data_IF_179468867355
#
_entry.id   IF_179468867355
#
_cell.length_a   1.000
_cell.length_b   1.000
_cell.length_c   1.000
_cell.angle_alpha   90.00
_cell.angle_beta   90.00
_cell.angle_gamma   90.00
#
_symmetry.space_group_name_H-M   'P 1'
#
loop_
_entity.id
_entity.type
_entity.pdbx_description
1 polymer ?
#
# COMPACT_ATOMS: atom_id res chain seq x y z
N UNK A 1 9.52 24.74 -75.47
CA UNK A 1 8.50 25.21 -74.79
C UNK A 1 8.23 24.86 -73.62
N UNK A 2 8.36 25.59 -72.53
CA UNK A 2 8.15 25.51 -70.96
C UNK A 2 6.78 26.14 -71.04
N UNK A 3 5.99 25.85 -69.89
CA UNK A 3 6.10 26.58 -68.43
C UNK A 3 6.11 25.80 -67.49
N UNK A 4 6.97 26.35 -66.42
CA UNK A 4 6.86 26.61 -64.96
C UNK A 4 6.02 26.64 -64.27
N UNK A 5 6.04 25.66 -63.06
CA UNK A 5 5.69 26.07 -62.00
C UNK A 5 5.98 27.00 -60.70
N UNK A 6 5.10 27.92 -60.02
CA UNK A 6 5.99 28.86 -59.41
C UNK A 6 6.13 28.15 -58.22
N UNK A 7 6.76 28.45 -57.25
CA UNK A 7 7.44 28.21 -56.01
C UNK A 7 7.47 29.60 -54.91
N UNK A 8 6.15 29.51 -54.37
CA UNK A 8 6.06 30.89 -53.10
C UNK A 8 6.83 30.40 -52.06
N UNK A 9 7.89 31.03 -52.01
CA UNK A 9 8.57 31.16 -50.34
C UNK A 9 7.90 32.44 -49.62
N UNK A 10 7.25 31.63 -48.41
CA UNK A 10 6.90 32.23 -47.16
C UNK A 10 7.78 32.79 -46.21
N UNK A 11 8.52 33.88 -45.79
CA UNK A 11 9.52 33.89 -45.05
C UNK A 11 8.65 34.25 -43.43
N UNK A 12 9.13 33.38 -42.11
CA UNK A 12 9.09 33.64 -41.28
C UNK A 12 9.78 34.62 -40.04
N UNK A 13 9.20 35.29 -40.14
CA UNK A 13 10.64 35.85 -38.47
C UNK A 13 10.18 35.31 -37.04
N UNK A 14 10.77 35.51 -36.46
CA UNK A 14 11.07 34.58 -34.92
C UNK A 14 10.62 35.40 -33.90
N UNK A 15 9.38 35.13 -33.23
CA UNK A 15 8.85 35.53 -32.50
C UNK A 15 9.34 36.05 -30.57
N UNK A 16 9.52 36.94 -30.92
CA UNK A 16 10.51 37.29 -29.47
C UNK A 16 9.51 37.68 -28.07
N UNK A 17 8.20 37.48 -28.76
CA UNK A 17 7.33 37.62 -27.80
C UNK A 17 7.05 36.07 -26.98
N UNK A 18 7.08 34.63 -28.01
CA UNK A 18 7.38 33.53 -27.02
C UNK A 18 8.33 33.18 -26.21
N UNK A 19 9.81 33.56 -26.08
CA UNK A 19 10.77 33.82 -25.55
C UNK A 19 10.22 34.01 -23.86
N UNK A 20 9.81 35.27 -24.49
CA UNK A 20 9.57 36.28 -22.67
C UNK A 20 8.72 35.28 -22.23
N UNK A 21 7.48 34.45 -22.65
CA UNK A 21 6.85 33.99 -21.77
C UNK A 21 7.14 32.40 -21.18
N UNK A 22 8.25 32.60 -22.09
CA UNK A 22 8.99 30.70 -21.78
C UNK A 22 9.60 30.76 -20.75
N UNK A 23 10.80 31.87 -20.28
CA UNK A 23 11.13 32.40 -19.39
C UNK A 23 10.27 32.59 -18.13
N UNK A 24 9.24 33.25 -17.95
CA UNK A 24 8.32 33.72 -16.84
C UNK A 24 7.63 32.36 -16.39
N UNK A 25 7.96 31.50 -17.13
CA UNK A 25 7.39 29.60 -17.06
C UNK A 25 8.39 29.11 -16.04
N UNK A 26 9.30 29.75 -16.57
CA UNK A 26 10.33 28.51 -16.16
C UNK A 26 10.97 29.17 -14.88
N UNK A 27 10.82 30.62 -14.53
CA UNK A 27 10.98 31.45 -13.26
C UNK A 27 9.96 31.04 -12.28
N UNK A 28 8.80 30.95 -12.54
CA UNK A 28 7.50 30.84 -11.62
C UNK A 28 7.83 28.93 -11.54
N UNK A 29 8.18 28.40 -12.10
CA UNK A 29 8.49 26.86 -11.39
C UNK A 29 9.56 26.49 -10.42
N UNK A 30 10.30 27.28 -10.96
CA UNK A 30 11.45 27.25 -10.04
C UNK A 30 11.14 27.90 -8.59
N UNK A 31 10.37 28.73 -8.30
CA UNK A 31 9.63 29.30 -7.41
C UNK A 31 9.00 28.40 -6.30
N UNK A 32 8.20 27.32 -6.64
CA UNK A 32 7.75 26.41 -5.98
C UNK A 32 8.85 25.47 -5.38
N UNK A 33 9.32 26.49 -3.84
CA UNK A 33 10.43 26.04 -3.67
C UNK A 33 10.11 24.20 -3.03
N UNK A 34 10.43 23.17 -3.47
CA UNK A 34 11.34 22.15 -3.33
C UNK A 34 11.37 21.69 -1.36
N UNK A 35 9.78 22.12 -0.90
CA UNK A 35 9.47 21.06 0.20
C UNK A 35 9.59 19.76 -0.28
N UNK A 36 11.00 19.22 -0.88
CA UNK A 36 11.13 17.67 -1.30
C UNK A 36 10.47 16.99 0.16
N UNK A 37 9.93 16.43 0.01
CA UNK A 37 9.41 15.34 1.14
C UNK A 37 10.09 14.29 1.16
N UNK A 38 12.01 14.53 1.07
CA UNK A 38 12.82 13.39 0.64
C UNK A 38 13.10 12.83 2.07
N UNK A 39 12.70 11.58 2.04
CA UNK A 39 13.14 10.69 2.94
C UNK A 39 14.59 10.53 3.51
N UNK A 40 15.12 10.86 4.48
CA UNK A 40 16.24 10.73 5.35
C UNK A 40 17.10 9.34 5.43
N UNK A 41 18.31 9.07 5.37
CA UNK A 41 19.28 7.67 6.03
C UNK A 41 18.26 7.58 7.14
N UNK A 42 18.17 8.52 8.23
CA UNK A 42 17.78 8.44 9.66
C UNK A 42 16.19 7.51 9.69
N UNK A 43 15.43 8.38 8.69
CA UNK A 43 14.34 7.32 8.17
C UNK A 43 14.29 5.90 7.74
N UNK A 44 14.71 6.15 7.07
CA UNK A 44 15.58 4.20 6.58
C UNK A 44 15.77 3.02 7.61
N UNK A 45 16.73 3.78 8.36
CA UNK A 45 17.49 3.11 9.54
C UNK A 45 16.08 2.68 10.56
N UNK A 46 15.63 3.72 10.43
CA UNK A 46 14.43 3.74 12.10
C UNK A 46 13.30 2.69 11.25
N UNK A 47 13.36 2.48 10.14
CA UNK A 47 11.97 1.36 9.17
C UNK A 47 12.83 -0.01 9.46
N UNK A 48 14.03 0.24 9.25
CA UNK A 48 14.67 -1.30 9.03
C UNK A 48 15.15 -1.66 10.18
N UNK A 49 15.34 -1.04 11.52
CA UNK A 49 15.34 -1.38 13.10
C UNK A 49 13.91 -1.93 13.79
N UNK A 50 12.71 -1.50 13.03
CA UNK A 50 11.74 -1.74 13.35
C UNK A 50 11.57 -2.94 12.70
N UNK A 51 11.55 -3.03 11.10
CA UNK A 51 11.35 -4.34 10.97
C UNK A 51 12.05 -5.58 11.16
N UNK A 52 13.34 -5.36 11.10
CA UNK A 52 13.69 -6.09 12.43
C UNK A 52 13.62 -6.73 13.61
N UNK A 53 12.91 -5.80 14.13
CA UNK A 53 12.54 -6.24 15.77
C UNK A 53 11.17 -6.73 15.56
N UNK A 54 10.19 -6.23 14.67
CA UNK A 54 8.66 -6.77 15.15
C UNK A 54 8.21 -7.38 13.71
N UNK A 55 9.23 -7.59 12.59
CA UNK A 55 8.62 -7.95 11.40
C UNK A 55 7.49 -7.27 11.03
N UNK A 56 6.91 -7.76 9.69
CA UNK A 56 5.54 -6.95 8.94
C UNK A 56 4.02 -6.88 9.91
N UNK A 57 3.78 -7.91 10.97
CA UNK A 57 2.88 -7.82 11.51
C UNK A 57 2.74 -7.25 13.10
N UNK A 58 3.95 -6.78 13.22
CA UNK A 58 4.05 -6.61 14.65
C UNK A 58 4.45 -5.15 14.62
N UNK A 59 4.50 -4.59 13.14
CA UNK A 59 5.33 -3.50 13.09
C UNK A 59 4.98 -1.86 14.02
N UNK A 60 5.65 -1.51 14.88
CA UNK A 60 5.44 0.07 15.06
C UNK A 60 5.97 1.25 14.82
N UNK A 61 4.76 1.90 13.99
CA UNK A 61 4.75 3.43 13.70
C UNK A 61 5.13 4.51 14.77
N UNK A 62 5.20 4.18 15.80
CA UNK A 62 5.39 5.24 16.82
C UNK A 62 6.91 6.07 17.03
N UNK A 63 7.66 5.47 16.17
CA UNK A 63 9.02 6.08 16.86
C UNK A 63 9.67 6.52 14.42
N UNK A 64 8.52 6.53 13.74
CA UNK A 64 8.24 6.65 11.91
C UNK A 64 8.47 8.16 12.23
N UNK A 65 9.06 8.70 11.08
CA UNK A 65 9.01 9.94 11.33
C UNK A 65 8.34 10.23 9.82
N UNK A 66 9.07 10.70 8.80
CA UNK A 66 8.20 10.24 7.08
C UNK A 66 7.92 9.25 6.74
N UNK A 67 9.27 8.07 7.23
CA UNK A 67 9.18 7.50 5.96
C UNK A 67 8.33 5.84 6.60
N UNK A 68 6.86 5.68 6.39
CA UNK A 68 5.91 4.59 7.03
C UNK A 68 5.66 3.58 6.08
N UNK A 69 6.32 2.10 6.18
CA UNK A 69 6.54 0.95 5.16
C UNK A 69 5.64 0.01 5.46
N UNK A 70 5.07 0.13 6.93
CA UNK A 70 3.52 -0.48 6.86
C UNK A 70 2.81 0.22 8.06
N UNK A 71 1.48 0.51 7.48
CA UNK A 71 0.45 1.04 7.83
C UNK A 71 -0.69 0.06 8.76
N UNK A 72 -0.82 0.84 10.35
CA UNK A 72 -1.20 -0.06 10.87
C UNK A 72 -2.68 0.41 10.46
N UNK A 73 -3.71 -0.88 10.75
CA UNK A 73 -5.35 -0.87 9.93
C UNK A 73 -5.94 -0.17 11.56
N UNK A 74 -6.61 0.83 11.27
CA UNK A 74 -7.65 1.10 12.44
C UNK A 74 -8.93 0.24 11.96
N UNK A 75 -9.70 -0.58 12.79
CA UNK A 75 -10.55 -1.09 12.45
C UNK A 75 -12.09 -0.37 12.36
N UNK A 76 -12.22 0.99 12.99
CA UNK A 76 -13.21 1.10 12.66
C UNK A 76 -13.21 2.64 11.60
N UNK A 77 -12.07 2.64 10.80
CA UNK A 77 -12.12 3.36 9.35
C UNK A 77 -12.79 2.58 8.65
N UNK A 78 -12.47 3.63 7.00
CA UNK A 78 -12.82 2.61 5.43
C UNK A 78 -12.11 3.06 5.12
N UNK A 79 -10.73 2.78 5.06
CA UNK A 79 -9.84 3.86 4.30
C UNK A 79 -9.74 2.99 3.04
N UNK A 80 -9.65 1.44 3.00
CA UNK A 80 -9.57 0.78 1.91
C UNK A 80 -11.13 -0.04 1.30
N UNK A 81 -11.53 0.13 2.18
CA UNK A 81 -13.42 -0.26 1.75
C UNK A 81 -14.62 1.11 1.52
N UNK A 82 -15.36 1.24 0.85
CA UNK A 82 -16.40 2.14 1.16
C UNK A 82 -17.63 1.52 2.23
N UNK A 83 -18.02 2.27 2.63
CA UNK A 83 -19.20 2.43 3.60
C UNK A 83 -20.42 1.62 3.38
N UNK A 84 -20.85 0.89 3.69
CA UNK A 84 -21.13 0.95 5.15
C UNK A 84 -19.72 0.10 5.81
N UNK A 85 -19.13 -0.75 5.26
CA UNK A 85 -18.12 -1.77 5.60
C UNK A 85 -16.85 -0.58 6.70
N UNK A 86 -16.23 -1.45 7.42
CA UNK A 86 -15.20 -1.08 7.56
C UNK A 86 -13.85 -1.51 7.36
N UNK A 87 -12.80 -1.02 7.49
CA UNK A 87 -11.24 -1.85 7.54
C UNK A 87 -11.42 -3.16 8.46
N UNK A 88 -12.45 -2.90 9.70
CA UNK A 88 -12.03 -4.46 10.13
C UNK A 88 -12.79 -5.09 9.61
N UNK A 89 -13.85 -4.89 9.25
CA UNK A 89 -14.76 -5.78 8.31
C UNK A 89 -14.28 -6.58 7.65
N UNK A 90 -13.25 -5.87 6.32
CA UNK A 90 -12.24 -6.51 5.71
C UNK A 90 -11.39 -7.17 6.43
N UNK A 91 -11.02 -6.98 7.40
CA UNK A 91 -9.65 -7.87 8.05
C UNK A 91 -10.11 -8.82 8.31
N UNK A 92 -11.15 -8.95 8.89
CA UNK A 92 -12.37 -10.69 9.76
C UNK A 92 -12.82 -11.14 8.56
N UNK A 93 -13.02 -10.53 7.15
CA UNK A 93 -13.33 -11.66 6.12
C UNK A 93 -11.94 -12.10 5.51
N UNK A 94 -10.84 -11.35 5.47
CA UNK A 94 -9.37 -12.17 4.96
C UNK A 94 -8.88 -12.78 6.29
N UNK A 95 -9.22 -12.47 6.87
CA UNK A 95 -8.54 -13.44 8.73
C UNK A 95 -9.29 -14.86 8.18
N UNK A 96 -10.96 -14.74 7.91
CA UNK A 96 -11.37 -16.07 7.70
C UNK A 96 -11.20 -16.50 6.71
N UNK A 97 -10.92 -16.02 5.31
CA UNK A 97 -10.37 -16.42 4.18
C UNK A 97 -8.92 -17.59 4.52
N UNK A 98 -8.10 -16.98 5.26
CA UNK A 98 -7.12 -17.39 5.34
C UNK A 98 -6.75 -18.65 6.47
N UNK A 99 -7.87 -18.75 7.17
CA UNK A 99 -7.89 -19.71 8.23
C UNK A 99 -8.91 -21.02 7.31
N UNK A 100 -9.62 -20.58 6.82
CA UNK A 100 -9.97 -21.98 5.73
C UNK A 100 -9.07 -22.46 4.39
N UNK A 101 -8.01 -21.77 4.24
CA UNK A 101 -7.02 -21.72 3.26
C UNK A 101 -5.93 -22.85 4.35
N UNK A 102 -5.94 -22.41 5.41
CA UNK A 102 -4.99 -23.43 6.53
C UNK A 102 -5.64 -24.41 6.66
N UNK A 103 -7.15 -24.79 7.03
CA UNK A 103 -7.66 -25.37 7.29
C UNK A 103 -7.99 -26.89 6.38
N UNK A 104 -8.40 -25.92 5.10
CA UNK A 104 -7.69 -26.95 3.93
C UNK A 104 -6.83 -27.95 3.93
N UNK A 105 -5.64 -27.24 4.02
CA UNK A 105 -4.59 -27.50 3.37
C UNK A 105 -3.95 -28.57 4.51
N UNK A 106 -4.01 -28.70 5.65
CA UNK A 106 -3.74 -29.20 6.43
C UNK A 106 -4.65 -30.24 7.80
N UNK A 107 -5.96 -30.30 6.80
CA UNK A 107 -7.16 -31.24 7.01
C UNK A 107 -7.83 -31.11 8.78
N UNK A 108 -7.46 -29.41 9.06
CA UNK A 108 -8.05 -29.24 10.19
C UNK A 108 -9.29 -28.45 10.69
N UNK A 109 -10.32 -28.52 11.45
CA UNK A 109 -11.28 -27.57 11.56
C UNK A 109 -11.27 -26.45 12.67
N UNK A 110 -10.05 -25.71 12.51
CA UNK A 110 -9.88 -24.33 12.99
C UNK A 110 -11.35 -23.56 12.85
N UNK A 111 -11.95 -23.25 14.47
CA UNK A 111 -12.78 -21.69 13.88
C UNK A 111 -11.80 -20.84 14.75
N UNK A 112 -12.30 -19.21 13.35
CA UNK A 112 -12.09 -17.92 13.87
C UNK A 112 -12.58 -17.19 15.28
N UNK A 113 -11.98 -16.74 15.51
CA UNK A 113 -12.11 -16.37 17.06
C UNK A 113 -12.48 -14.64 17.06
N UNK A 114 -11.08 -13.99 16.50
CA UNK A 114 -11.49 -12.23 15.97
C UNK A 114 -9.52 -11.97 15.48
N UNK A 115 -10.07 -10.99 14.72
CA UNK A 115 -8.72 -9.94 14.78
C UNK A 115 -8.03 -9.34 15.38
N UNK A 116 -6.80 -9.30 15.77
CA UNK A 116 -6.26 -8.85 16.74
C UNK A 116 -5.65 -7.67 16.38
N UNK A 117 -5.23 -7.40 15.47
CA UNK A 117 -4.48 -6.68 14.62
C UNK A 117 -4.25 -6.92 13.39
N UNK A 118 -4.02 -5.78 12.36
CA UNK A 118 -3.29 -5.52 10.99
C UNK A 118 -2.79 -4.81 10.62
N UNK A 119 -1.08 -4.71 10.02
CA UNK A 119 -0.50 -3.22 9.27
C UNK A 119 -1.02 -3.98 7.60
N UNK A 120 -1.01 -2.74 7.15
CA UNK A 120 -1.00 -2.46 5.51
C UNK A 120 -0.04 -2.52 4.94
N UNK A 121 0.31 -2.53 3.49
CA UNK A 121 1.13 -2.28 2.82
C UNK A 121 0.31 -2.14 1.27
N UNK A 122 1.22 -0.66 0.77
CA UNK A 122 0.77 -0.40 -0.63
C UNK A 122 1.66 -0.93 -0.98
N UNK A 123 1.43 -2.14 -2.87
CA UNK A 123 1.77 -2.39 -3.86
C UNK A 123 0.56 -3.17 -4.85
N UNK A 124 1.47 -3.69 -5.09
CA UNK A 124 0.62 -4.33 -6.33
C UNK A 124 -1.06 -4.59 -5.96
N UNK A 125 -1.85 -4.05 -5.68
CA UNK A 125 -2.96 -4.07 -4.42
C UNK A 125 -2.51 -3.61 -2.86
N UNK A 126 -3.58 -3.91 -1.95
CA UNK A 126 -2.99 -3.94 -0.75
C UNK A 126 -2.69 -5.25 -0.23
N UNK A 127 -1.39 -5.11 0.84
CA UNK A 127 -1.26 -6.75 1.31
C UNK A 127 -1.23 -6.16 2.92
N UNK A 128 -2.14 -7.19 3.24
CA UNK A 128 -2.76 -7.43 4.83
C UNK A 128 -1.42 -8.81 5.38
N UNK A 129 -0.93 -7.34 6.81
CA UNK A 129 -0.35 -8.47 7.75
C UNK A 129 -0.63 -8.55 8.77
N UNK A 130 -2.13 -9.74 8.76
CA UNK A 130 -3.15 -9.77 9.42
C UNK A 130 -2.29 -10.67 11.39
N UNK A 131 -2.63 -10.74 12.16
CA UNK A 131 -2.24 -11.02 13.39
C UNK A 131 -3.92 -11.55 14.07
N UNK A 132 -4.48 -12.79 13.99
CA UNK A 132 -5.67 -13.18 14.38
C UNK A 132 -5.73 -14.35 15.50
N UNK A 133 -7.02 -14.86 16.19
CA UNK A 133 -7.31 -16.09 16.90
C UNK A 133 -8.04 -16.44 16.63
N UNK A 134 -7.70 -18.06 16.71
CA UNK A 134 -8.24 -19.24 16.59
C UNK A 134 -8.52 -20.64 17.47
N UNK A 135 -9.55 -21.16 17.03
CA UNK A 135 -9.05 -22.03 18.44
C UNK A 135 -9.97 -23.79 17.79
N UNK A 136 -9.53 -24.48 18.11
CA UNK A 136 -10.05 -25.76 17.67
C UNK A 136 -11.41 -26.04 18.62
N UNK A 137 -12.31 -26.94 17.81
CA UNK A 137 -13.96 -26.51 18.08
C UNK A 137 -13.32 -27.68 19.70
N UNK A 138 -12.59 -28.50 19.72
CA UNK A 138 -12.84 -29.59 20.90
C UNK A 138 -11.92 -29.01 21.71
N UNK A 139 -11.38 -28.48 21.83
CA UNK A 139 -10.22 -27.08 22.20
C UNK A 139 -10.59 -26.10 23.15
N UNK A 140 -10.62 -25.91 24.16
CA UNK A 140 -11.15 -24.19 24.67
C UNK A 140 -9.52 -23.66 24.55
N UNK A 141 -8.47 -24.01 24.00
CA UNK A 141 -6.97 -23.38 23.56
C UNK A 141 -7.13 -22.36 22.58
N UNK A 142 -6.76 -21.47 22.58
CA UNK A 142 -7.09 -20.50 21.76
C UNK A 142 -5.21 -20.30 21.20
N UNK A 143 -5.21 -20.32 19.60
CA UNK A 143 -4.16 -20.17 19.11
C UNK A 143 -4.10 -18.60 18.07
N UNK A 144 -2.87 -18.31 18.45
CA UNK A 144 -2.50 -16.69 17.74
C UNK A 144 -2.44 -17.68 16.51
N UNK A 145 -2.50 -16.63 15.14
CA UNK A 145 -2.26 -17.03 13.79
C UNK A 145 -1.60 -16.35 12.82
N UNK A 146 -0.99 -16.01 12.32
CA UNK A 146 -0.34 -14.34 11.17
C UNK A 146 -0.92 -15.08 9.42
N UNK A 147 -1.24 -14.35 9.24
CA UNK A 147 -1.37 -14.31 7.73
C UNK A 147 -1.35 -12.96 6.96
N UNK A 148 -0.59 -13.51 5.62
CA UNK A 148 -0.27 -12.74 4.62
C UNK A 148 -1.29 -12.63 3.24
N UNK A 149 -2.22 -11.47 3.36
CA UNK A 149 -2.99 -11.77 2.59
C UNK A 149 -3.11 -10.04 1.42
N UNK A 150 -3.07 -10.47 -0.18
CA UNK A 150 -3.34 -9.86 -0.56
C UNK A 150 -4.75 -9.61 -1.26
N UNK A 151 -4.97 -7.92 -0.91
CA UNK A 151 -6.60 -8.12 -1.43
C UNK A 151 -6.50 -7.04 -2.30
N UNK A 152 -7.64 -7.34 -3.60
CA UNK A 152 -7.63 -6.31 -4.67
C UNK A 152 -8.98 -6.45 -4.82
N UNK A 153 -9.87 -5.59 -4.86
CA UNK A 153 -11.44 -5.51 -4.58
C UNK A 153 -12.53 -6.93 -5.40
N UNK A 154 -11.87 -7.32 -6.64
CA UNK A 154 -12.09 -8.75 -6.79
C UNK A 154 -11.34 -9.77 -6.98
N UNK A 155 -10.38 -10.32 -5.77
CA UNK A 155 -9.18 -10.65 -5.60
C UNK A 155 -8.57 -11.00 -4.63
N UNK A 156 -8.48 -11.75 -3.76
CA UNK A 156 -8.42 -12.13 -2.74
C UNK A 156 -7.08 -13.17 -2.67
N UNK A 157 -5.64 -13.07 -2.06
CA UNK A 157 -4.96 -13.99 -2.66
C UNK A 157 -4.04 -14.36 -1.15
N UNK A 158 -4.33 -15.62 -0.18
CA UNK A 158 -3.67 -15.41 0.61
C UNK A 158 -2.26 -16.49 0.12
N UNK A 159 -1.22 -15.19 0.21
CA UNK A 159 -0.06 -15.55 0.31
C UNK A 159 0.91 -17.23 1.59
N UNK A 160 0.76 -16.93 3.19
CA UNK A 160 1.00 -17.47 3.82
C UNK A 160 0.06 -17.01 4.85
N UNK A 161 -0.35 -18.44 5.77
CA UNK A 161 -0.78 -18.41 6.78
C UNK A 161 -0.43 -19.80 7.92
N UNK A 162 -0.01 -18.92 9.07
CA UNK A 162 0.40 -20.09 9.99
C UNK A 162 0.36 -19.51 11.30
N UNK A 163 0.44 -21.02 12.41
CA UNK A 163 0.38 -20.29 13.82
C UNK A 163 1.48 -19.21 13.77
N UNK A 164 1.23 -18.20 14.68
CA UNK A 164 2.17 -17.27 15.29
C UNK A 164 3.71 -18.15 15.73
N UNK A 165 5.04 -17.91 15.51
CA UNK A 165 5.72 -18.35 16.03
C UNK A 165 6.50 -18.46 17.85
#
# INVERSE_FOLDING_TARGET
MDPQVVVDKKSEEPDLKRQKLDEKCEEEMSSYSDSTCSFDSEDERLVKEELNRSGDYDFDTTKQRRFVIRYPVNFEDSDVVDEPDTDGDLVHRLSKIALQKHNEYNLTNLEFVRAVKANRHYGAGFIFYITFEAKDNDSHIIIPFQATVRYLPLQVTVYRVSPKP
#
